data_IF_267068162041
#
_entry.id   IF_267068162041
#
_cell.length_a   1.000
_cell.length_b   1.000
_cell.length_c   1.000
_cell.angle_alpha   90.00
_cell.angle_beta   90.00
_cell.angle_gamma   90.00
#
_symmetry.space_group_name_H-M   'P 1'
#
loop_
_entity.id
_entity.type
_entity.pdbx_description
1 polymer ?
#
# COMPACT_ATOMS: atom_id res chain seq x y z
N UNK A 1 -12.87 -9.23 23.49
CA UNK A 1 -11.00 -9.09 23.10
C UNK A 1 -10.93 -9.39 22.14
N UNK A 2 -11.51 -10.39 21.60
CA UNK A 2 -10.63 -11.24 20.08
C UNK A 2 -11.10 -9.84 19.08
N UNK A 3 -11.95 -9.91 19.09
CA UNK A 3 -12.48 -8.81 17.88
C UNK A 3 -12.13 -7.36 17.82
N UNK A 4 -11.58 -6.90 19.12
CA UNK A 4 -10.50 -5.58 19.57
C UNK A 4 -8.68 -6.11 18.46
N UNK A 5 -8.14 -7.32 19.08
CA UNK A 5 -7.03 -7.56 18.33
C UNK A 5 -7.46 -7.88 17.02
N UNK A 6 -8.49 -8.48 16.40
CA UNK A 6 -8.65 -8.55 14.70
C UNK A 6 -8.89 -7.73 14.56
N UNK A 7 -9.52 -6.35 15.20
CA UNK A 7 -9.53 -5.02 14.13
C UNK A 7 -8.05 -4.15 13.99
N UNK A 8 -7.59 -4.41 15.18
CA UNK A 8 -5.62 -3.87 15.08
C UNK A 8 -5.00 -4.36 13.36
N UNK A 9 -5.03 -6.22 13.64
CA UNK A 9 -4.50 -6.69 12.49
C UNK A 9 -5.36 -5.74 10.86
N UNK A 10 -6.49 -6.16 11.02
CA UNK A 10 -7.13 -5.28 9.59
C UNK A 10 -6.54 -4.07 9.48
N UNK A 11 -6.76 -2.90 10.51
CA UNK A 11 -5.98 -1.21 10.64
C UNK A 11 -4.66 -1.80 9.53
N UNK A 12 -3.95 -2.43 10.25
CA UNK A 12 -2.32 -2.61 9.79
C UNK A 12 -2.36 -2.80 8.52
N UNK A 13 -3.07 -4.07 8.01
CA UNK A 13 -3.21 -4.39 6.44
C UNK A 13 -3.98 -3.60 6.06
N UNK A 14 -4.85 -2.68 5.51
CA UNK A 14 -6.21 -1.92 5.20
C UNK A 14 -5.45 -0.14 5.24
N UNK A 15 -4.60 -0.16 5.71
CA UNK A 15 -3.33 1.00 5.76
C UNK A 15 -2.78 0.96 4.31
N UNK A 16 -1.78 -0.27 3.78
CA UNK A 16 -1.06 0.13 2.74
C UNK A 16 -2.16 -0.08 1.53
N UNK A 17 -3.44 -0.57 1.31
CA UNK A 17 -4.13 -0.99 0.67
C UNK A 17 -4.92 0.51 0.38
N UNK A 18 -5.00 1.09 1.50
CA UNK A 18 -5.76 2.12 1.27
C UNK A 18 -4.98 3.42 0.40
N UNK A 19 -3.32 3.04 0.93
CA UNK A 19 -2.97 4.82 -0.13
C UNK A 19 -2.23 3.63 -1.42
N UNK A 20 -2.43 2.53 -2.17
CA UNK A 20 -2.39 1.83 -3.04
C UNK A 20 -3.86 1.93 -4.33
N UNK A 21 -4.92 2.28 -3.40
CA UNK A 21 -6.09 2.41 -4.25
C UNK A 21 -6.46 3.56 -4.14
N UNK A 22 -6.11 4.57 -3.21
CA UNK A 22 -6.37 6.10 -3.10
C UNK A 22 -5.42 6.98 -3.23
N UNK A 23 -4.26 6.64 -3.28
CA UNK A 23 -3.44 7.95 -3.58
C UNK A 23 -2.15 7.36 -4.90
N UNK A 24 -2.05 5.67 -5.06
CA UNK A 24 -1.59 5.60 -6.74
C UNK A 24 -2.70 5.68 -7.61
N UNK A 25 -3.85 5.74 -7.12
CA UNK A 25 -4.85 4.61 -7.73
C UNK A 25 -5.07 3.79 -8.88
N UNK A 26 -4.63 2.77 -7.59
CA UNK A 26 -4.89 1.23 -8.43
C UNK A 26 -6.58 0.98 -8.04
N UNK A 27 -7.41 1.19 -8.33
CA UNK A 27 -8.88 0.58 -8.63
C UNK A 27 -8.89 -0.35 -9.50
N UNK A 28 -9.11 -0.49 -10.85
CA UNK A 28 -9.06 -1.37 -11.28
C UNK A 28 -7.71 -1.72 -12.20
N UNK A 29 -7.85 -3.41 -12.22
CA UNK A 29 -6.63 -3.80 -13.44
C UNK A 29 -6.88 -3.70 -14.58
N UNK A 30 -5.45 -3.70 -15.41
CA UNK A 30 -5.42 -3.21 -16.58
C UNK A 30 -5.72 -4.84 -17.54
N UNK A 31 -5.91 -4.98 -18.84
CA UNK A 31 -6.07 -5.95 -19.77
C UNK A 31 -5.18 -5.96 -20.21
N UNK A 32 -3.63 -5.94 -19.70
CA UNK A 32 -2.74 -6.49 -20.16
C UNK A 32 -1.91 -7.76 -19.72
N UNK A 33 -2.55 -8.37 -19.49
CA UNK A 33 -2.03 -9.59 -18.95
C UNK A 33 -1.80 -9.96 -17.57
N UNK A 34 -1.66 -10.98 -16.60
CA UNK A 34 -1.76 -11.49 -15.46
C UNK A 34 0.53 -11.08 -14.73
N UNK A 35 1.01 -11.21 -15.62
CA UNK A 35 2.42 -11.09 -15.15
C UNK A 35 2.36 -9.40 -15.22
N UNK A 36 2.00 -8.72 -15.98
CA UNK A 36 2.35 -7.39 -15.79
C UNK A 36 1.39 -6.50 -15.00
N UNK A 37 0.42 -7.00 -14.41
CA UNK A 37 -1.15 -6.60 -13.36
C UNK A 37 0.27 -7.05 -12.07
N UNK A 38 0.25 -8.16 -11.74
CA UNK A 38 1.45 -8.57 -10.47
C UNK A 38 2.69 -7.75 -10.72
N UNK A 39 3.17 -7.44 -11.48
CA UNK A 39 4.44 -6.52 -11.60
C UNK A 39 4.39 -5.20 -11.03
N UNK A 40 3.09 -4.71 -12.03
CA UNK A 40 2.57 -3.35 -11.33
C UNK A 40 2.53 -3.24 -9.44
N UNK A 41 1.39 -4.15 -9.04
CA UNK A 41 1.03 -4.64 -7.84
C UNK A 41 2.27 -4.25 -6.89
N UNK A 42 2.94 -5.58 -7.09
CA UNK A 42 4.70 -5.47 -6.33
C UNK A 42 5.19 -3.94 -6.34
N UNK A 43 5.73 -3.37 -7.37
CA UNK A 43 5.75 -1.93 -7.20
C UNK A 43 5.39 -1.12 -6.55
N UNK A 44 3.85 -1.00 -6.45
CA UNK A 44 3.09 -0.31 -5.50
C UNK A 44 3.03 -0.69 -4.45
N UNK A 45 3.22 -1.82 -4.28
CA UNK A 45 3.34 -2.03 -2.40
C UNK A 45 4.49 -1.83 -2.01
N UNK A 46 6.20 -2.24 -3.17
CA UNK A 46 7.03 -1.49 -2.29
C UNK A 46 6.75 0.48 -2.26
N UNK A 47 6.17 0.58 -3.14
CA UNK A 47 6.28 2.22 -3.13
C UNK A 47 5.40 2.55 -2.03
N UNK A 48 4.39 1.67 -1.16
CA UNK A 48 3.70 2.25 -0.36
C UNK A 48 4.34 2.05 0.67
N UNK A 49 5.30 1.71 1.51
CA UNK A 49 6.24 1.33 1.77
C UNK A 49 7.49 2.65 2.74
N UNK A 50 7.38 3.37 0.85
CA UNK A 50 7.88 4.36 1.11
C UNK A 50 7.76 5.70 1.38
N UNK A 51 6.39 5.52 0.65
CA UNK A 51 5.09 6.42 1.12
C UNK A 51 4.90 6.25 2.44
N UNK A 52 4.33 5.64 3.47
CA UNK A 52 4.05 5.34 4.69
C UNK A 52 5.51 6.58 5.58
N UNK A 53 6.73 6.08 4.93
CA UNK A 53 7.86 6.82 6.14
C UNK A 53 8.30 7.74 5.42
N UNK A 54 7.62 8.65 4.22
CA UNK A 54 7.93 10.02 3.78
C UNK A 54 8.58 11.35 4.58
N UNK A 55 7.86 10.94 5.99
CA UNK A 55 7.81 12.28 6.79
C UNK A 55 9.23 12.16 7.33
N UNK A 56 9.56 10.99 8.21
CA UNK A 56 10.79 10.29 8.41
C UNK A 56 12.07 10.67 7.18
N UNK A 57 11.42 10.20 6.12
CA UNK A 57 12.75 10.31 4.94
C UNK A 57 13.31 11.69 4.67
N UNK A 58 11.88 12.74 4.32
CA UNK A 58 11.95 13.88 3.90
C UNK A 58 13.15 15.04 5.32
N UNK A 59 12.54 14.63 6.58
CA UNK A 59 13.34 14.77 7.86
C UNK A 59 14.83 14.70 7.67
N UNK A 60 15.23 13.26 7.29
CA UNK A 60 16.40 12.83 7.30
C UNK A 60 17.47 13.78 5.94
N UNK A 61 16.78 13.95 4.99
CA UNK A 61 16.98 14.61 3.66
C UNK A 61 17.23 15.89 3.84
N UNK A 62 16.51 16.59 4.65
CA UNK A 62 16.41 18.07 4.70
C UNK A 62 17.79 18.52 5.94
#
# INVERSE_FOLDING_TARGET
EINHRLSQLRARVEHPFRVIKRQFGFTKVRYRGLAKNTAQLTTLFALSNLYLVRRQLVQVAG
#
